data_IF_401818174342
#
_entry.id   IF_401818174342
#
_cell.length_a   1.000
_cell.length_b   1.000
_cell.length_c   1.000
_cell.angle_alpha   90.00
_cell.angle_beta   90.00
_cell.angle_gamma   90.00
#
_symmetry.space_group_name_H-M   'P 1'
#
loop_
_entity.id
_entity.type
_entity.pdbx_description
1 polymer ?
#
# COMPACT_ATOMS: atom_id res chain seq x y z
N UNK A 1 -37.17 1.41 52.58
CA UNK A 1 -36.78 0.55 52.60
C UNK A 1 -36.27 -0.60 51.17
N UNK A 2 -34.79 0.46 50.51
CA UNK A 2 -34.17 -1.27 49.52
C UNK A 2 -33.15 -1.26 49.74
N UNK A 3 -32.66 -2.63 49.91
CA UNK A 3 -31.56 -3.32 50.14
C UNK A 3 -30.57 -3.38 49.01
N UNK A 4 -29.14 -2.53 49.00
CA UNK A 4 -28.49 -2.75 48.25
C UNK A 4 -27.61 -4.12 48.79
N UNK A 5 -27.53 -5.18 47.49
CA UNK A 5 -26.69 -6.50 47.67
C UNK A 5 -25.15 -6.20 47.88
N UNK A 6 -24.38 -6.86 48.83
CA UNK A 6 -23.11 -7.17 48.76
C UNK A 6 -22.42 -6.81 47.73
N UNK A 7 -21.39 -6.46 47.98
CA UNK A 7 -19.92 -5.62 47.36
C UNK A 7 -19.44 -7.38 46.46
N UNK A 8 -19.05 -7.91 45.46
CA UNK A 8 -18.65 -8.94 45.11
C UNK A 8 -16.96 -8.01 45.11
N UNK A 9 -16.12 -9.31 45.30
CA UNK A 9 -14.30 -9.17 45.34
C UNK A 9 -14.21 -8.96 43.87
N UNK A 10 -13.87 -8.26 43.82
CA UNK A 10 -12.65 -7.32 42.63
C UNK A 10 -11.80 -8.58 42.41
N UNK A 11 -11.95 -9.10 41.09
CA UNK A 11 -10.74 -9.91 41.01
C UNK A 11 -9.52 -9.61 40.59
N UNK A 12 -8.35 -9.76 41.56
CA UNK A 12 -7.16 -9.25 41.77
C UNK A 12 -6.22 -9.98 40.61
N UNK A 13 -6.67 -9.25 39.54
CA UNK A 13 -5.42 -9.23 38.59
C UNK A 13 -4.11 -9.88 39.19
N UNK A 14 -3.80 -11.36 38.93
CA UNK A 14 -2.17 -11.41 39.49
C UNK A 14 -1.07 -11.40 38.06
N UNK A 15 0.13 -11.50 38.46
CA UNK A 15 1.59 -10.93 37.90
C UNK A 15 1.53 -12.07 36.58
N UNK A 16 0.84 -13.67 36.52
CA UNK A 16 0.91 -14.03 35.59
C UNK A 16 -0.39 -14.02 34.77
N UNK A 17 -1.24 -13.08 35.00
CA UNK A 17 -2.47 -12.54 33.83
C UNK A 17 -2.14 -11.15 33.13
N UNK A 18 -1.02 -10.48 34.09
CA UNK A 18 -0.29 -9.65 33.19
C UNK A 18 1.22 -9.95 32.15
N UNK A 19 1.65 -11.13 32.72
CA UNK A 19 2.58 -11.47 31.44
C UNK A 19 1.55 -12.27 30.17
N UNK A 20 0.21 -12.89 30.36
CA UNK A 20 -0.28 -13.17 28.98
C UNK A 20 -1.11 -11.95 28.61
N UNK A 21 -1.04 -10.97 29.01
CA UNK A 21 -1.41 -9.65 28.35
C UNK A 21 0.12 -9.04 27.82
N UNK A 22 1.05 -9.52 27.69
CA UNK A 22 2.35 -8.77 27.29
C UNK A 22 3.11 -9.90 26.44
N UNK A 23 2.30 -11.23 26.03
CA UNK A 23 2.64 -11.80 24.64
C UNK A 23 1.87 -12.17 23.99
N UNK A 24 0.90 -10.98 23.63
CA UNK A 24 0.10 -10.50 22.07
C UNK A 24 -0.37 -12.02 21.91
N UNK A 25 -0.59 -12.73 22.40
CA UNK A 25 -1.68 -14.13 22.05
C UNK A 25 -2.92 -14.08 21.94
N UNK A 26 -3.43 -12.86 22.84
CA UNK A 26 -4.85 -12.23 22.96
C UNK A 26 -5.35 -11.25 21.31
N UNK A 27 -4.08 -10.38 20.55
CA UNK A 27 -4.70 -9.13 20.06
C UNK A 27 -4.04 -9.54 18.78
N UNK A 28 -5.19 -10.36 18.14
CA UNK A 28 -4.95 -11.11 16.60
C UNK A 28 -5.90 -10.15 15.85
N UNK A 29 -5.62 -9.04 15.76
CA UNK A 29 -6.07 -8.21 14.78
C UNK A 29 -5.96 -8.45 13.37
N UNK A 30 -6.17 -9.39 13.04
CA UNK A 30 -6.30 -10.18 11.23
C UNK A 30 -6.80 -8.61 10.97
N UNK A 31 -5.75 -7.80 10.36
CA UNK A 31 -5.66 -7.15 9.64
C UNK A 31 -6.26 -7.79 8.32
N UNK A 32 -7.83 -7.21 7.62
CA UNK A 32 -8.19 -7.94 6.31
C UNK A 32 -7.44 -6.92 5.29
N UNK A 33 -6.78 -7.78 4.76
CA UNK A 33 -6.49 -7.34 3.13
C UNK A 33 -7.34 -6.63 2.21
N UNK A 34 -7.05 -5.76 1.52
CA UNK A 34 -7.76 -5.40 0.73
C UNK A 34 -8.02 -6.32 -0.68
N UNK A 35 -9.51 -6.80 -1.15
CA UNK A 35 -9.77 -7.81 -1.62
C UNK A 35 -9.72 -6.90 -3.38
N UNK A 36 -8.32 -6.90 -3.86
CA UNK A 36 -8.42 -6.42 -5.58
C UNK A 36 -9.11 -7.95 -6.01
N UNK A 37 -9.77 -7.76 -7.25
CA UNK A 37 -10.30 -8.29 -8.56
C UNK A 37 -9.92 -7.63 -9.45
N UNK A 38 -8.99 -8.03 -10.32
CA UNK A 38 -9.15 -7.16 -11.70
C UNK A 38 -9.64 -8.18 -13.03
N UNK A 39 -10.30 -7.71 -13.54
CA UNK A 39 -11.11 -8.34 -14.95
C UNK A 39 -9.92 -7.67 -15.83
N UNK A 40 -10.13 -8.51 -16.78
CA UNK A 40 -8.90 -8.02 -17.77
C UNK A 40 -9.16 -8.70 -19.21
N UNK A 41 -8.34 -8.81 -20.44
CA UNK A 41 -7.78 -9.62 -21.87
C UNK A 41 -6.54 -9.24 -21.96
N UNK A 42 -5.79 -10.66 -22.23
CA UNK A 42 -4.54 -10.54 -22.81
C UNK A 42 -3.99 -9.73 -23.65
N UNK A 43 -4.46 -9.90 -24.90
CA UNK A 43 -3.91 -8.37 -25.43
C UNK A 43 -5.04 -7.42 -25.54
N UNK A 44 -5.87 -7.09 -24.36
CA UNK A 44 -6.02 -5.71 -24.34
C UNK A 44 -4.85 -4.49 -24.07
N UNK A 45 -4.56 -3.32 -24.70
CA UNK A 45 -3.89 -2.44 -24.90
C UNK A 45 -3.80 -1.65 -23.28
N UNK A 46 -5.42 -1.57 -23.01
CA UNK A 46 -5.48 -1.16 -21.38
C UNK A 46 -5.51 -1.50 -20.16
N UNK A 47 -5.40 -3.07 -20.60
CA UNK A 47 -4.87 -3.96 -19.73
C UNK A 47 -3.69 -4.01 -19.15
N UNK A 48 -2.97 -4.40 -20.62
CA UNK A 48 -1.75 -3.86 -20.20
C UNK A 48 -0.72 -2.67 -19.95
N UNK A 49 -1.47 -1.62 -19.96
CA UNK A 49 -1.07 -0.42 -19.70
C UNK A 49 -1.50 -0.62 -17.44
N UNK A 50 -2.66 -1.28 -17.33
CA UNK A 50 -3.03 -1.11 -15.94
C UNK A 50 -1.93 -2.10 -15.36
N UNK A 51 -1.66 -3.38 -15.88
CA UNK A 51 -0.69 -4.12 -15.30
C UNK A 51 0.99 -3.24 -15.35
N UNK A 52 0.91 -3.10 -16.28
CA UNK A 52 2.43 -2.59 -16.01
C UNK A 52 2.94 -1.26 -15.49
N UNK A 53 2.21 -0.55 -14.98
CA UNK A 53 1.37 1.01 -14.88
C UNK A 53 1.42 1.19 -13.37
N UNK A 54 -0.07 0.38 -13.14
CA UNK A 54 -0.11 0.38 -12.24
C UNK A 54 -0.04 -1.26 -10.87
N UNK A 55 -0.98 -1.72 -11.95
CA UNK A 55 -1.13 -3.08 -10.53
C UNK A 55 0.31 -4.16 -10.01
N UNK A 56 1.12 -3.76 -10.93
CA UNK A 56 2.53 -4.85 -10.59
C UNK A 56 3.28 -4.03 -9.71
N UNK A 57 3.58 -2.74 -9.58
CA UNK A 57 4.50 -1.39 -8.81
C UNK A 57 3.22 -1.75 -7.69
N UNK A 58 2.23 -1.78 -7.49
CA UNK A 58 1.63 -1.63 -6.27
C UNK A 58 1.68 -2.85 -5.24
N UNK A 59 1.31 -4.15 -6.10
CA UNK A 59 1.32 -5.50 -5.50
C UNK A 59 2.68 -5.75 -5.21
N UNK A 60 3.69 -5.35 -6.18
CA UNK A 60 5.13 -5.45 -5.12
C UNK A 60 5.55 -5.06 -4.31
N UNK A 61 5.05 -3.89 -3.70
CA UNK A 61 5.49 -2.76 -2.53
C UNK A 61 4.03 -3.03 -1.28
N UNK A 62 3.15 -3.63 -1.86
CA UNK A 62 2.13 -4.03 -0.62
C UNK A 62 0.92 -5.16 -0.92
N UNK A 63 2.00 -5.87 -0.95
CA UNK A 63 1.54 -7.58 -1.40
C UNK A 63 0.84 -8.15 0.45
N UNK A 64 1.65 -7.56 1.15
CA UNK A 64 1.35 -8.40 2.43
C UNK A 64 -0.28 -7.67 3.06
N UNK A 65 -0.59 -6.49 2.21
CA UNK A 65 -1.97 -5.43 2.30
C UNK A 65 -2.89 -5.48 1.57
N UNK A 66 -2.59 -6.65 0.30
CA UNK A 66 -3.53 -7.01 -1.03
C UNK A 66 -3.54 -8.46 -0.76
N UNK A 67 -5.04 -8.87 -1.36
CA UNK A 67 -5.29 -9.95 -1.69
C UNK A 67 -5.98 -9.73 -3.56
N UNK A 68 -5.17 -9.96 -3.88
CA UNK A 68 -5.09 -10.27 -5.62
C UNK A 68 -5.83 -11.37 -6.26
N UNK A 69 -6.69 -10.70 -7.14
CA UNK A 69 -7.55 -11.98 -8.00
C UNK A 69 -7.65 -11.88 -9.46
N UNK A 70 -6.72 -12.20 -10.05
CA UNK A 70 -6.51 -12.16 -11.90
C UNK A 70 -7.91 -13.02 -12.44
N UNK A 71 -8.54 -11.83 -13.21
CA UNK A 71 -9.87 -12.78 -14.18
C UNK A 71 -9.74 -12.58 -15.55
N UNK A 72 -8.53 -13.42 -15.89
CA UNK A 72 -8.37 -13.39 -17.45
C UNK A 72 -9.36 -13.80 -18.22
N UNK A 73 -10.40 -13.15 -18.80
CA UNK A 73 -11.64 -13.36 -19.83
C UNK A 73 -12.12 -12.20 -20.59
N UNK A 74 -12.27 -10.88 -20.10
CA UNK A 74 -12.74 -9.87 -20.31
C UNK A 74 -14.25 -9.96 -21.10
N UNK A 75 -14.30 -9.56 -22.20
CA UNK A 75 -15.43 -9.68 -22.97
C UNK A 75 -15.29 -10.35 -24.21
N UNK A 76 -14.57 -11.69 -23.54
CA UNK A 76 -14.86 -13.23 -24.43
C UNK A 76 -16.27 -13.33 -24.06
N UNK A 77 -16.89 -14.61 -25.02
CA UNK A 77 -17.90 -15.76 -24.60
C UNK A 77 -17.29 -16.87 -24.59
N UNK A 78 -18.38 -17.67 -24.21
CA UNK A 78 -17.99 -19.10 -24.37
C UNK A 78 -19.33 -19.58 -24.44
N UNK A 79 -19.32 -20.39 -25.34
CA UNK A 79 -20.18 -21.93 -25.66
C UNK A 79 -19.66 -23.00 -25.50
N UNK A 80 -21.10 -23.56 -24.94
CA UNK A 80 -20.76 -25.19 -24.51
C UNK A 80 -21.27 -26.44 -25.58
N UNK A 81 -20.30 -27.19 -26.01
CA UNK A 81 -21.16 -28.22 -26.93
C UNK A 81 -20.34 -29.39 -26.56
N UNK A 82 -21.36 -30.50 -26.42
CA UNK A 82 -20.99 -31.88 -26.34
C UNK A 82 -19.95 -31.93 -24.76
N UNK A 83 -20.07 -31.21 -23.83
CA UNK A 83 -19.23 -31.27 -22.85
C UNK A 83 -17.88 -30.39 -22.69
N UNK A 84 -17.73 -29.98 -23.80
CA UNK A 84 -16.65 -29.04 -24.58
C UNK A 84 -16.68 -27.53 -24.22
N UNK A 85 -16.40 -26.90 -24.18
CA UNK A 85 -16.60 -25.20 -24.13
C UNK A 85 -15.30 -24.30 -25.57
N UNK A 86 -16.37 -23.60 -26.00
CA UNK A 86 -15.49 -22.69 -27.16
C UNK A 86 -15.57 -21.77 -26.77
N UNK A 87 -14.19 -20.72 -27.11
CA UNK A 87 -14.29 -19.65 -26.38
C UNK A 87 -13.95 -18.36 -27.39
N UNK A 88 -14.62 -17.35 -27.54
CA UNK A 88 -14.85 -15.98 -28.74
C UNK A 88 -14.04 -14.81 -28.01
N UNK A 89 -12.89 -14.54 -29.09
CA UNK A 89 -12.51 -13.19 -27.85
C UNK A 89 -12.38 -12.10 -29.02
N UNK A 90 -12.55 -10.84 -28.07
CA UNK A 90 -12.02 -9.59 -29.08
C UNK A 90 -10.99 -10.00 -30.27
N UNK A 91 -10.07 -10.40 -29.99
CA UNK A 91 -8.75 -9.96 -30.31
C UNK A 91 -8.37 -11.50 -31.16
N UNK A 92 -9.51 -12.25 -31.46
CA UNK A 92 -9.03 -13.38 -31.98
C UNK A 92 -8.71 -15.00 -31.22
N UNK A 93 -8.36 -15.97 -31.89
CA UNK A 93 -7.96 -17.05 -31.04
C UNK A 93 -6.65 -17.25 -30.20
N UNK A 94 -5.85 -16.03 -30.58
CA UNK A 94 -4.80 -16.10 -29.79
C UNK A 94 -4.92 -15.29 -28.27
N UNK A 95 -6.09 -14.29 -28.17
CA UNK A 95 -6.16 -13.95 -27.54
C UNK A 95 -6.99 -14.88 -26.43
N UNK A 96 -7.36 -15.98 -26.57
CA UNK A 96 -8.65 -17.02 -26.31
C UNK A 96 -7.09 -17.67 -25.43
N UNK A 97 -6.55 -18.23 -26.52
CA UNK A 97 -5.37 -18.98 -25.85
C UNK A 97 -4.34 -18.36 -24.75
N UNK A 98 -3.85 -17.06 -25.10
CA UNK A 98 -3.25 -16.52 -24.00
C UNK A 98 -4.07 -16.19 -22.56
N UNK A 99 -5.24 -15.89 -22.57
CA UNK A 99 -6.42 -16.05 -21.74
C UNK A 99 -6.28 -17.27 -20.74
N UNK A 100 -5.98 -18.15 -21.38
CA UNK A 100 -6.21 -19.97 -20.69
C UNK A 100 -4.88 -19.50 -20.82
N UNK A 101 -3.55 -19.37 -21.06
CA UNK A 101 -2.46 -19.59 -20.37
C UNK A 101 -2.11 -18.81 -19.09
N UNK A 102 -2.77 -17.24 -19.13
CA UNK A 102 -2.34 -16.95 -17.60
C UNK A 102 -3.67 -17.31 -16.72
N UNK A 103 -4.79 -17.79 -16.87
CA UNK A 103 -5.46 -19.05 -16.15
C UNK A 103 -4.83 -20.13 -15.49
N UNK A 104 -4.24 -20.83 -16.22
CA UNK A 104 -2.93 -21.52 -16.25
C UNK A 104 -2.15 -21.71 -15.35
N UNK A 105 -1.40 -20.09 -15.58
CA UNK A 105 -0.50 -19.77 -14.73
C UNK A 105 -0.85 -19.20 -13.57
N UNK A 106 -2.49 -18.28 -13.02
CA UNK A 106 -2.47 -18.61 -11.62
C UNK A 106 -3.23 -19.52 -11.41
N UNK A 107 -3.39 -20.70 -11.61
CA UNK A 107 -3.62 -22.06 -11.01
C UNK A 107 -2.25 -22.80 -10.69
N UNK A 108 -1.15 -22.36 -11.33
CA UNK A 108 0.15 -23.71 -11.29
C UNK A 108 0.65 -22.88 -10.24
N UNK A 109 0.77 -21.57 -10.51
CA UNK A 109 1.90 -20.44 -9.54
C UNK A 109 1.34 -20.56 -8.24
N UNK A 110 0.09 -20.63 -7.68
CA UNK A 110 -0.52 -20.84 -6.12
C UNK A 110 0.47 -19.83 -5.73
N UNK A 111 0.51 -18.52 -6.09
CA UNK A 111 1.57 -17.81 -5.15
C UNK A 111 0.82 -16.31 -5.64
N UNK A 112 0.15 -15.31 -5.22
CA UNK A 112 -0.56 -13.78 -5.94
C UNK A 112 0.37 -13.31 -6.60
N UNK A 113 1.53 -12.81 -5.61
CA UNK A 113 2.35 -11.95 -5.99
C UNK A 113 3.22 -12.05 -7.02
N UNK A 114 3.68 -13.56 -7.32
CA UNK A 114 4.00 -14.65 -8.40
C UNK A 114 3.18 -14.05 -9.57
N UNK A 115 2.02 -14.31 -9.33
CA UNK A 115 0.90 -14.63 -10.59
C UNK A 115 0.72 -13.16 -11.01
N UNK A 116 0.75 -12.54 -10.26
CA UNK A 116 0.73 -10.72 -10.77
C UNK A 116 1.64 -10.29 -11.33
N UNK A 117 3.19 -10.80 -11.28
CA UNK A 117 4.57 -10.80 -11.96
C UNK A 117 4.83 -10.77 -12.86
N UNK A 118 4.43 -12.42 -13.38
CA UNK A 118 4.23 -13.66 -13.95
C UNK A 118 3.21 -12.80 -15.13
N UNK A 119 2.15 -12.48 -14.43
CA UNK A 119 1.02 -12.22 -15.67
C UNK A 119 1.41 -10.85 -16.54
N UNK A 120 2.14 -9.84 -16.02
CA UNK A 120 2.61 -8.54 -16.27
C UNK A 120 3.55 -8.60 -16.90
N UNK A 121 4.58 -10.02 -16.95
CA UNK A 121 5.27 -10.17 -17.95
C UNK A 121 5.04 -10.55 -18.58
N UNK A 122 3.81 -11.17 -19.01
CA UNK A 122 3.43 -12.11 -20.26
C UNK A 122 2.74 -10.99 -21.19
N UNK A 123 2.03 -10.31 -20.39
CA UNK A 123 0.76 -9.29 -20.84
C UNK A 123 1.48 -7.79 -21.67
N UNK A 124 2.99 -7.98 -21.38
CA UNK A 124 4.10 -6.88 -21.70
C UNK A 124 3.93 -6.97 -23.34
N UNK A 125 4.60 -8.39 -24.07
CA UNK A 125 4.26 -8.67 -25.35
C UNK A 125 3.52 -10.38 -25.72
N UNK A 126 2.36 -10.45 -25.71
CA UNK A 126 1.98 -11.72 -25.89
C UNK A 126 1.03 -11.73 -26.73
N UNK A 127 1.46 -11.10 -27.98
CA UNK A 127 1.02 -11.60 -29.42
C UNK A 127 1.05 -12.82 -29.58
N UNK A 128 2.52 -13.61 -28.96
CA UNK A 128 2.43 -15.30 -29.48
C UNK A 128 2.59 -15.57 -28.02
N UNK A 129 1.59 -16.22 -27.19
CA UNK A 129 1.26 -16.66 -25.80
C UNK A 129 2.41 -17.23 -25.28
N UNK A 130 2.84 -18.56 -26.11
CA UNK A 130 3.88 -19.63 -26.15
C UNK A 130 5.12 -18.89 -25.92
N UNK A 131 5.55 -17.34 -26.71
CA UNK A 131 6.56 -17.16 -26.42
C UNK A 131 7.01 -16.49 -25.38
N UNK A 132 6.05 -15.72 -25.00
CA UNK A 132 5.21 -14.76 -23.82
C UNK A 132 5.90 -15.94 -22.89
N UNK A 133 5.14 -16.87 -22.72
CA UNK A 133 5.46 -17.65 -21.63
C UNK A 133 6.82 -18.56 -21.16
N UNK A 134 7.36 -18.97 -22.84
CA UNK A 134 8.62 -18.62 -22.63
C UNK A 134 10.04 -17.77 -21.57
N UNK A 135 9.51 -16.84 -22.33
CA UNK A 135 10.79 -15.36 -22.21
C UNK A 135 10.19 -15.22 -20.72
N UNK A 136 9.36 -15.26 -20.27
CA UNK A 136 8.64 -15.20 -18.39
C UNK A 136 9.18 -15.99 -17.11
N UNK A 137 9.16 -17.21 -17.71
CA UNK A 137 9.20 -18.22 -17.49
C UNK A 137 11.03 -18.35 -17.00
N UNK A 138 11.67 -18.42 -18.30
CA UNK A 138 13.12 -18.14 -18.03
C UNK A 138 13.53 -16.67 -16.89
N UNK A 139 12.33 -15.44 -17.21
CA UNK A 139 13.30 -14.17 -16.52
C UNK A 139 12.76 -14.75 -14.93
N UNK A 140 12.11 -15.39 -14.61
CA UNK A 140 11.29 -15.74 -13.12
C UNK A 140 11.80 -16.88 -12.39
N UNK A 141 12.50 -17.67 -13.20
CA UNK A 141 12.89 -18.87 -13.37
C UNK A 141 11.84 -20.36 -12.71
N UNK A 142 10.67 -19.80 -13.45
CA UNK A 142 9.61 -21.00 -13.50
C UNK A 142 9.43 -21.50 -14.46
N UNK A 143 8.98 -23.29 -14.31
CA UNK A 143 8.94 -24.34 -15.08
C UNK A 143 7.42 -24.11 -16.15
N UNK A 144 7.81 -23.47 -17.50
CA UNK A 144 7.01 -23.64 -18.58
C UNK A 144 5.79 -24.79 -18.37
N UNK A 145 6.87 -25.88 -18.44
CA UNK A 145 5.56 -27.27 -18.58
C UNK A 145 4.15 -27.60 -18.12
N UNK A 146 4.09 -27.07 -16.84
CA UNK A 146 2.95 -27.36 -16.48
C UNK A 146 1.56 -26.35 -16.90
N UNK A 147 2.47 -25.06 -16.82
CA UNK A 147 1.41 -23.97 -17.18
C UNK A 147 0.97 -24.62 -18.89
N UNK A 148 1.71 -25.04 -19.88
CA UNK A 148 1.42 -25.11 -21.03
C UNK A 148 0.73 -26.65 -21.29
N UNK A 149 0.82 -27.62 -20.58
CA UNK A 149 0.00 -28.87 -20.34
C UNK A 149 -1.31 -28.20 -20.01
N UNK A 150 -1.32 -27.64 -18.83
CA UNK A 150 -3.11 -27.14 -18.09
C UNK A 150 -3.85 -26.19 -19.82
N UNK A 151 -2.48 -25.27 -20.56
CA UNK A 151 -3.30 -24.74 -21.29
C UNK A 151 -4.01 -25.33 -22.42
N UNK A 152 -3.22 -26.48 -23.11
CA UNK A 152 -3.60 -27.41 -23.90
C UNK A 152 -4.63 -28.77 -23.25
N UNK A 153 -5.01 -28.42 -21.97
CA UNK A 153 -5.98 -29.51 -21.64
C UNK A 153 -7.47 -29.03 -20.88
N UNK A 154 -8.45 -30.04 -20.69
CA UNK A 154 -9.61 -29.75 -20.61
C UNK A 154 -9.73 -28.65 -19.36
N UNK A 155 -9.08 -28.72 -18.39
CA UNK A 155 -8.55 -28.31 -17.02
C UNK A 155 -8.15 -26.55 -17.20
N UNK A 156 -7.63 -26.34 -18.53
CA UNK A 156 -7.27 -24.96 -18.76
C UNK A 156 -8.19 -24.45 -19.72
N UNK A 157 -9.38 -25.51 -20.34
CA UNK A 157 -10.83 -24.47 -20.71
C UNK A 157 -11.72 -24.94 -19.69
N UNK A 158 -11.37 -25.62 -18.58
CA UNK A 158 -12.68 -25.14 -17.69
C UNK A 158 -12.39 -24.00 -16.58
N UNK A 159 -10.22 -23.94 -16.38
CA UNK A 159 -10.35 -22.37 -15.77
C UNK A 159 -10.63 -21.30 -16.64
N UNK A 160 -10.70 -20.84 -17.69
CA UNK A 160 -11.20 -20.25 -18.84
C UNK A 160 -12.61 -19.82 -18.52
N UNK A 161 -13.51 -20.95 -18.50
CA UNK A 161 -14.85 -20.66 -18.20
C UNK A 161 -15.25 -20.06 -17.00
N UNK A 162 -14.49 -20.70 -16.18
CA UNK A 162 -15.10 -20.25 -14.45
C UNK A 162 -14.47 -18.26 -14.48
N UNK A 163 -13.77 -18.17 -14.99
CA UNK A 163 -13.28 -16.86 -15.21
C UNK A 163 -14.31 -16.20 -15.69
N UNK A 164 -14.76 -16.98 -16.79
CA UNK A 164 -16.40 -16.17 -17.77
C UNK A 164 -17.40 -15.98 -16.92
N UNK A 165 -17.66 -17.27 -15.72
CA UNK A 165 -18.69 -17.62 -15.04
C UNK A 165 -18.26 -16.08 -14.20
N UNK A 166 -17.38 -15.66 -13.59
CA UNK A 166 -17.04 -14.77 -12.71
C UNK A 166 -17.38 -13.31 -12.99
N UNK A 167 -16.10 -13.61 -14.42
CA UNK A 167 -17.30 -11.90 -15.07
C UNK A 167 -18.06 -11.45 -15.55
N UNK A 168 -18.99 -12.55 -15.88
CA UNK A 168 -20.74 -12.46 -16.08
C UNK A 168 -21.47 -12.51 -14.80
N UNK A 169 -21.19 -12.02 -13.65
CA UNK A 169 -21.61 -11.90 -12.58
C UNK A 169 -21.64 -10.38 -12.68
N UNK A 170 -20.49 -9.97 -12.82
CA UNK A 170 -20.22 -8.19 -13.15
C UNK A 170 -20.84 -7.32 -14.62
N UNK A 171 -20.61 -8.17 -15.48
CA UNK A 171 -20.91 -7.83 -16.76
C UNK A 171 -20.30 -6.21 -16.95
N UNK A 172 -18.82 -6.11 -17.05
CA UNK A 172 -18.14 -4.87 -17.43
C UNK A 172 -18.39 -4.43 -18.50
N UNK A 173 -18.85 -3.04 -18.74
CA UNK A 173 -18.93 -2.43 -19.79
C UNK A 173 -17.23 -2.16 -20.37
N UNK A 174 -16.69 -1.89 -19.85
CA UNK A 174 -14.96 -1.51 -20.35
C UNK A 174 -14.02 -2.38 -19.58
N UNK A 175 -13.00 -2.93 -20.61
CA UNK A 175 -12.03 -3.81 -19.66
C UNK A 175 -10.44 -3.24 -19.88
N UNK A 176 -10.16 -2.71 -18.49
CA UNK A 176 -9.75 -3.52 -17.29
C UNK A 176 -10.45 -3.10 -16.19
N UNK A 177 -11.69 -3.95 -16.08
CA UNK A 177 -12.65 -3.79 -14.67
C UNK A 177 -11.92 -3.85 -13.27
N UNK A 178 -12.20 -3.17 -12.35
CA UNK A 178 -11.33 -3.62 -11.35
C UNK A 178 -12.35 -3.44 -9.98
N UNK A 179 -12.23 -4.44 -9.02
CA UNK A 179 -12.96 -4.19 -7.89
C UNK A 179 -12.09 -4.38 -6.40
N UNK A 180 -12.49 -3.29 -6.43
CA UNK A 180 -11.95 -3.22 -4.58
C UNK A 180 -13.14 -3.36 -3.67
N UNK A 181 -12.54 -4.53 -2.50
CA UNK A 181 -13.32 -4.94 -1.58
C UNK A 181 -14.85 -5.40 -2.53
N UNK A 182 -15.29 -5.59 -3.45
CA UNK A 182 -16.33 -5.83 -4.43
C UNK A 182 -16.89 -4.74 -4.76
N UNK A 183 -16.66 -3.57 -4.58
CA UNK A 183 -17.04 -2.24 -5.17
C UNK A 183 -16.05 -2.03 -6.80
N UNK A 184 -17.43 -1.43 -7.75
CA UNK A 184 -17.24 -1.05 -8.66
C UNK A 184 -16.83 0.16 -9.04
N UNK A 185 -17.14 1.11 -7.90
CA UNK A 185 -16.80 2.68 -7.94
C UNK A 185 -15.35 2.57 -8.36
N UNK A 186 -15.29 4.62 -8.71
CA UNK A 186 -14.13 5.30 -8.81
C UNK A 186 -13.28 4.53 -9.82
N UNK A 187 -13.91 4.17 -11.09
CA UNK A 187 -12.60 3.33 -12.10
C UNK A 187 -11.76 4.24 -12.42
N UNK A 188 -12.49 5.01 -13.11
CA UNK A 188 -11.47 6.31 -13.73
C UNK A 188 -10.30 6.88 -12.98
N UNK A 189 -10.71 6.94 -11.10
CA UNK A 189 -9.23 6.80 -10.46
C UNK A 189 -8.08 6.00 -10.24
N UNK A 190 -8.96 4.41 -9.81
CA UNK A 190 -8.45 3.39 -9.61
C UNK A 190 -7.31 3.38 -11.23
N UNK A 191 -8.06 3.49 -12.50
CA UNK A 191 -7.09 3.52 -13.89
C UNK A 191 -6.18 4.77 -13.77
N UNK A 192 -5.88 5.40 -12.97
CA UNK A 192 -5.09 6.73 -12.99
C UNK A 192 -4.30 6.48 -11.64
N UNK A 193 -4.84 6.14 -10.75
CA UNK A 193 -3.59 6.44 -9.90
C UNK A 193 -4.44 5.22 -8.65
N UNK A 194 -3.85 4.10 -9.11
CA UNK A 194 -4.20 3.18 -8.34
C UNK A 194 -3.37 3.00 -6.45
N UNK A 195 -2.35 3.77 -6.67
CA UNK A 195 -1.85 4.19 -5.60
C UNK A 195 -2.40 4.65 -4.53
N UNK A 196 -3.61 5.54 -5.09
CA UNK A 196 -4.22 6.57 -3.74
C UNK A 196 -5.22 5.96 -3.62
N UNK A 197 -5.82 4.96 -4.12
CA UNK A 197 -7.42 4.93 -3.70
C UNK A 197 -6.27 3.48 -2.56
N UNK A 198 -5.31 2.60 -2.83
CA UNK A 198 -5.27 1.52 -1.74
C UNK A 198 -4.37 2.58 -0.33
N UNK A 199 -4.23 4.06 0.03
CA UNK A 199 -4.54 4.50 1.14
C UNK A 199 -5.70 4.15 1.90
N UNK A 200 -5.60 3.57 2.91
CA UNK A 200 -6.79 2.81 3.84
C UNK A 200 -7.76 4.06 3.99
N UNK A 201 -9.01 3.82 4.33
CA UNK A 201 -9.88 4.01 4.68
C UNK A 201 -9.32 5.15 6.16
N UNK A 202 -8.30 4.90 6.60
CA UNK A 202 -7.91 5.42 7.96
C UNK A 202 -6.87 6.47 7.77
N UNK A 203 -6.22 6.28 6.44
CA UNK A 203 -5.27 7.31 6.07
C UNK A 203 -6.48 8.58 5.39
N UNK A 204 -7.32 8.48 4.96
CA UNK A 204 -8.24 9.10 3.53
C UNK A 204 -9.49 9.71 4.76
N UNK A 205 -9.44 9.94 5.84
CA UNK A 205 -10.20 10.10 7.08
C UNK A 205 -9.26 10.70 7.51
N UNK A 206 -7.79 10.46 8.32
CA UNK A 206 -6.95 11.35 8.54
C UNK A 206 -6.52 12.77 7.57
N UNK A 207 -6.22 12.68 6.20
CA UNK A 207 -6.10 13.53 5.40
C UNK A 207 -7.10 14.24 5.38
N UNK A 208 -8.62 14.21 5.28
CA UNK A 208 -9.50 15.04 5.35
C UNK A 208 -9.82 15.40 6.18
N UNK A 209 -9.82 15.12 7.43
CA UNK A 209 -9.88 15.79 8.71
C UNK A 209 -8.59 16.88 8.74
N UNK A 210 -7.29 16.93 8.46
CA UNK A 210 -6.35 17.49 8.52
C UNK A 210 -6.70 18.68 7.48
N UNK A 211 -7.25 18.49 6.69
CA UNK A 211 -7.39 19.50 5.68
C UNK A 211 -9.09 20.53 5.98
N UNK A 212 -10.10 19.77 6.41
CA UNK A 212 -11.11 20.51 7.18
C UNK A 212 -10.63 21.26 7.87
N UNK A 213 -9.94 20.73 8.80
CA UNK A 213 -9.13 21.79 10.03
C UNK A 213 -8.42 22.78 9.81
N UNK A 214 -7.52 22.36 8.81
CA UNK A 214 -6.82 24.03 8.12
C UNK A 214 -7.23 24.58 7.55
N UNK A 215 -8.78 24.22 6.32
CA UNK A 215 -9.61 25.25 5.71
C UNK A 215 -10.10 25.72 6.90
N UNK A 216 -10.73 25.11 8.28
CA UNK A 216 -11.33 26.08 9.16
C UNK A 216 -10.62 26.87 9.73
N UNK A 217 -9.33 26.73 10.00
CA UNK A 217 -8.20 27.73 10.80
C UNK A 217 -7.83 28.60 9.63
N UNK A 218 -7.97 28.86 8.48
CA UNK A 218 -7.31 29.62 7.37
C UNK A 218 -8.24 30.13 6.83
N UNK A 219 -9.49 29.89 6.63
CA UNK A 219 -10.45 30.57 5.70
C UNK A 219 -10.16 30.28 4.21
N UNK A 220 -9.02 29.57 3.86
CA UNK A 220 -8.44 29.62 2.15
C UNK A 220 -10.16 28.70 1.46
N UNK A 221 -10.49 29.69 0.50
CA UNK A 221 -11.32 28.58 -0.64
C UNK A 221 -10.83 27.50 -1.56
N UNK A 222 -11.53 26.71 -1.61
CA UNK A 222 -10.97 25.13 -1.81
C UNK A 222 -10.58 25.00 -3.30
N UNK A 223 -11.19 26.33 -4.20
CA UNK A 223 -10.96 26.29 -5.49
C UNK A 223 -9.08 27.12 -5.48
N UNK A 224 -8.85 27.61 -4.59
CA UNK A 224 -7.04 28.05 -4.40
C UNK A 224 -6.52 26.81 -4.11
N UNK A 225 -6.80 25.77 -3.40
CA UNK A 225 -6.56 24.48 -2.98
C UNK A 225 -6.41 23.69 -3.89
N UNK A 226 -7.32 23.38 -4.79
CA UNK A 226 -7.77 22.85 -5.97
C UNK A 226 -6.67 23.40 -7.22
N UNK A 227 -6.38 24.89 -7.51
CA UNK A 227 -5.48 24.97 -8.04
C UNK A 227 -4.32 24.92 -8.30
N UNK A 228 -3.70 25.52 -6.73
CA UNK A 228 -2.51 25.12 -6.53
C UNK A 228 -2.43 23.66 -6.60
N UNK A 229 -2.90 22.58 -6.36
CA UNK A 229 -2.83 21.06 -6.79
C UNK A 229 -2.68 20.64 -7.88
N UNK A 230 -2.93 21.99 -9.17
CA UNK A 230 -2.76 21.65 -10.69
C UNK A 230 -1.98 23.08 -11.15
N UNK A 231 -0.87 23.71 -10.10
CA UNK A 231 0.28 24.21 -10.18
C UNK A 231 0.14 25.78 -10.51
N UNK A 232 -1.62 26.04 -10.41
CA UNK A 232 -1.70 27.59 -10.19
C UNK A 232 -1.30 28.25 -8.88
N UNK A 233 -0.20 28.58 -8.25
CA UNK A 233 -0.03 28.82 -7.23
C UNK A 233 -0.10 30.50 -7.01
N UNK A 234 -1.44 30.49 -6.53
CA UNK A 234 -1.95 31.88 -6.38
C UNK A 234 -0.98 32.50 -4.83
N UNK A 235 -0.52 34.09 -5.24
CA UNK A 235 -0.20 34.70 -4.18
C UNK A 235 -1.11 35.53 -2.95
N UNK A 236 -1.69 34.34 -2.11
CA UNK A 236 -3.27 34.14 -1.20
C UNK A 236 -2.79 34.16 0.03
N UNK A 237 -2.55 35.08 0.96
CA UNK A 237 -2.31 34.78 2.47
C UNK A 237 -2.61 33.91 3.55
N UNK A 238 -3.70 33.29 2.63
CA UNK A 238 -4.70 32.27 3.33
C UNK A 238 -4.40 30.72 2.90
N UNK A 239 -3.79 31.15 1.53
CA UNK A 239 -3.11 29.64 0.94
C UNK A 239 -1.99 29.48 1.63
N UNK A 240 -1.40 30.46 1.74
CA UNK A 240 0.16 30.33 2.09
C UNK A 240 -0.15 29.75 3.58
N UNK A 241 -1.10 30.10 4.61
CA UNK A 241 -1.11 29.60 5.80
C UNK A 241 -1.61 28.07 5.94
N UNK A 242 -2.70 27.93 4.94
CA UNK A 242 -2.94 26.35 5.04
C UNK A 242 -1.93 25.75 4.42
N UNK A 243 -1.41 25.86 3.97
CA UNK A 243 -0.03 24.95 3.17
C UNK A 243 1.22 24.83 4.31
N UNK A 244 1.41 26.41 5.36
CA UNK A 244 1.78 25.66 6.58
C UNK A 244 0.97 25.31 7.74
N UNK A 245 -0.18 24.89 7.90
CA UNK A 245 -1.19 24.57 8.84
C UNK A 245 -0.54 23.00 8.46
N UNK A 246 -0.77 22.50 7.23
CA UNK A 246 -0.40 21.34 6.85
C UNK A 246 0.73 20.76 7.67
N UNK A 247 2.07 21.27 7.46
CA UNK A 247 2.81 21.14 7.82
C UNK A 247 3.11 21.17 9.80
N UNK A 248 2.42 21.89 10.26
CA UNK A 248 2.25 22.57 11.36
C UNK A 248 1.89 21.13 12.25
N UNK A 249 0.30 21.08 11.49
CA UNK A 249 -0.40 19.37 11.72
C UNK A 249 0.38 17.93 11.94
N UNK A 250 1.35 17.91 10.28
CA UNK A 250 1.80 17.03 10.36
C UNK A 250 3.42 16.80 11.69
N UNK A 251 3.09 18.24 12.34
CA UNK A 251 4.67 17.96 13.10
C UNK A 251 5.88 18.19 12.46
N UNK A 252 5.71 18.75 11.58
CA UNK A 252 7.27 18.93 10.77
C UNK A 252 7.76 20.24 10.51
N UNK A 253 6.93 21.24 11.91
CA UNK A 253 7.05 22.32 12.15
C UNK A 253 7.80 22.46 13.88
N UNK A 254 8.92 22.98 13.75
CA UNK A 254 9.46 23.06 15.11
C UNK A 254 9.15 24.22 15.83
N UNK A 255 9.57 24.42 17.30
CA UNK A 255 8.97 25.74 17.94
C UNK A 255 9.40 26.96 17.20
N UNK A 256 10.41 27.28 16.75
CA UNK A 256 10.61 28.21 16.08
C UNK A 256 10.14 29.05 14.62
N UNK A 257 9.24 27.22 14.29
CA UNK A 257 8.47 27.53 12.64
C UNK A 257 9.19 27.42 11.66
N UNK A 258 10.03 26.60 11.55
CA UNK A 258 10.96 26.07 10.43
C UNK A 258 10.83 24.77 10.28
N UNK A 259 11.02 24.21 8.90
CA UNK A 259 10.45 23.02 8.83
C UNK A 259 11.56 21.97 8.53
N UNK A 260 11.21 20.61 9.20
CA UNK A 260 12.23 19.60 9.54
C UNK A 260 12.27 18.74 8.00
N UNK A 261 13.28 19.23 6.82
CA UNK A 261 13.00 18.53 6.02
C UNK A 261 13.35 17.23 6.07
N UNK A 262 14.66 16.84 6.73
CA UNK A 262 14.81 15.89 6.97
C UNK A 262 14.07 14.67 7.55
N UNK A 263 13.37 15.15 8.48
CA UNK A 263 12.07 13.89 8.82
C UNK A 263 11.33 14.28 8.03
N UNK A 264 10.75 15.57 7.18
CA UNK A 264 9.73 15.18 5.92
C UNK A 264 9.94 14.27 4.81
N UNK A 265 11.27 14.46 4.33
CA UNK A 265 12.09 13.22 3.63
C UNK A 265 12.06 11.81 4.01
N UNK A 266 12.35 11.77 5.44
CA UNK A 266 12.10 10.10 5.74
C UNK A 266 11.27 9.66 5.88
N UNK A 267 9.32 10.61 5.60
CA UNK A 267 8.45 10.40 5.94
C UNK A 267 7.90 9.72 4.29
N UNK A 268 8.97 9.59 3.22
CA UNK A 268 8.76 9.09 2.03
C UNK A 268 9.13 7.96 1.79
N UNK A 269 8.57 6.92 1.28
CA UNK A 269 8.68 5.34 1.18
C UNK A 269 10.24 5.45 0.32
N UNK A 270 11.07 4.75 0.43
CA UNK A 270 12.57 4.78 0.14
C UNK A 270 12.56 4.40 -1.14
N UNK A 271 11.62 3.87 -2.05
CA UNK A 271 11.52 4.17 -3.80
C UNK A 271 11.53 5.42 -4.13
N UNK A 272 11.10 6.52 -3.80
CA UNK A 272 10.96 7.53 -3.97
C UNK A 272 11.34 8.88 -3.33
N UNK A 273 12.33 8.22 -2.14
CA UNK A 273 13.38 9.02 -1.05
C UNK A 273 14.57 9.49 -2.47
N UNK A 274 15.14 9.24 -3.63
CA UNK A 274 16.42 9.75 -3.53
C UNK A 274 15.39 11.08 -4.60
N UNK A 275 14.61 10.76 -5.18
CA UNK A 275 13.99 12.06 -6.40
C UNK A 275 13.17 12.73 -5.15
N UNK A 276 12.23 13.07 -4.33
CA UNK A 276 11.97 13.41 -3.60
C UNK A 276 13.29 14.44 -2.77
N UNK A 277 13.68 13.92 -2.43
CA UNK A 277 15.25 14.29 -1.51
C UNK A 277 15.97 15.24 -2.72
N UNK A 278 15.80 14.70 -3.61
CA UNK A 278 17.10 15.40 -5.02
C UNK A 278 15.54 16.98 -5.25
N UNK A 279 14.35 16.67 -5.46
CA UNK A 279 13.51 17.74 -5.63
C UNK A 279 13.67 18.94 -4.21
N UNK A 280 13.09 18.46 -3.51
CA UNK A 280 13.02 19.03 -2.04
C UNK A 280 14.16 20.08 -1.87
N UNK A 281 15.78 19.10 -1.54
CA UNK A 281 16.84 20.03 -1.55
C UNK A 281 17.19 20.68 -2.22
N UNK A 282 16.72 20.76 -3.52
CA UNK A 282 17.50 21.81 -4.79
C UNK A 282 16.45 23.43 -4.30
N UNK A 283 15.39 22.84 -3.53
CA UNK A 283 14.80 24.31 -3.37
C UNK A 283 14.31 24.64 -1.90
N UNK A 284 15.17 23.97 -1.23
CA UNK A 284 15.42 24.19 0.38
C UNK A 284 15.92 25.16 1.13
N UNK A 285 16.66 26.07 -0.21
CA UNK A 285 17.27 27.08 0.10
C UNK A 285 16.70 28.36 -0.20
N UNK A 286 15.37 28.07 -0.60
CA UNK A 286 14.27 29.01 -0.33
C UNK A 286 13.56 29.79 1.11
N UNK A 287 13.61 28.50 1.89
CA UNK A 287 13.40 28.82 3.47
C UNK A 287 14.46 29.07 3.99
N UNK A 288 14.66 30.61 4.00
CA UNK A 288 15.17 32.12 4.45
C UNK A 288 15.05 32.93 5.51
N UNK A 289 15.73 32.64 7.01
CA UNK A 289 14.75 33.11 7.97
C UNK A 289 14.36 34.93 7.55
N UNK A 290 14.64 35.28 6.48
CA UNK A 290 14.32 37.25 6.68
C UNK A 290 13.03 37.15 5.69
N UNK A 291 12.31 35.95 5.45
CA UNK A 291 10.83 36.10 4.85
C UNK A 291 10.17 35.80 6.08
N UNK A 292 8.76 35.72 6.10
CA UNK A 292 7.44 35.61 6.46
C UNK A 292 7.51 33.92 6.60
N UNK A 293 7.35 33.24 7.76
CA UNK A 293 7.15 32.19 7.68
C UNK A 293 6.34 31.12 6.53
N UNK A 294 5.27 31.25 6.49
CA UNK A 294 3.73 31.44 5.56
C UNK A 294 4.78 31.45 4.08
N UNK A 295 5.43 32.57 4.07
CA UNK A 295 5.77 32.97 2.19
C UNK A 295 7.09 31.73 2.19
N UNK A 296 7.81 31.16 3.19
CA UNK A 296 9.21 30.50 3.24
C UNK A 296 8.41 29.32 3.06
N UNK A 297 7.40 28.75 3.64
CA UNK A 297 6.92 27.10 3.07
C UNK A 297 6.11 27.25 1.75
N UNK A 298 5.88 28.23 1.38
CA UNK A 298 5.12 28.65 -0.13
C UNK A 298 6.20 28.55 -1.03
N UNK A 299 7.11 29.36 -0.79
CA UNK A 299 8.28 29.10 -2.19
C UNK A 299 8.99 28.12 -2.34
N UNK A 300 9.16 27.00 -0.84
CA UNK A 300 9.33 25.83 -1.59
C UNK A 300 8.64 24.82 -2.07
N UNK A 301 7.60 25.27 -1.52
CA UNK A 301 6.80 24.02 -2.20
C UNK A 301 7.01 24.39 -3.80
N UNK A 302 6.18 25.53 -3.82
CA UNK A 302 5.98 26.30 -5.57
C UNK A 302 7.37 25.89 -6.23
N UNK A 303 8.57 26.07 -6.15
CA UNK A 303 9.77 25.66 -6.53
C UNK A 303 9.78 24.21 -6.63
N UNK A 304 9.82 23.72 -5.89
CA UNK A 304 9.27 21.74 -5.66
C UNK A 304 8.55 21.04 -6.90
N UNK A 305 7.50 21.65 -7.06
CA UNK A 305 6.39 21.74 -8.27
C UNK A 305 6.93 21.78 -8.96
N UNK A 306 7.40 23.08 -9.77
CA UNK A 306 8.41 23.84 -11.00
C UNK A 306 9.48 22.91 -11.09
N UNK A 307 10.23 22.47 -10.33
CA UNK A 307 11.42 21.04 -10.50
C UNK A 307 10.70 19.47 -10.87
N UNK A 308 9.28 19.33 -10.32
CA UNK A 308 9.17 17.83 -10.67
C UNK A 308 7.82 17.96 -10.56
N UNK A 309 7.27 17.94 -11.93
CA UNK A 309 5.53 18.09 -12.55
C UNK A 309 5.03 16.68 -12.46
N UNK A 310 5.77 16.00 -11.59
CA UNK A 310 4.98 14.98 -11.60
C UNK A 310 3.83 13.96 -10.44
N UNK A 311 3.10 14.04 -11.29
CA UNK A 311 1.51 13.35 -10.41
C UNK A 311 1.68 12.76 -9.10
N UNK A 312 2.25 11.36 -9.35
CA UNK A 312 2.87 10.37 -8.46
C UNK A 312 3.54 11.24 -7.06
N UNK A 313 4.12 11.86 -7.33
CA UNK A 313 5.46 12.31 -6.60
C UNK A 313 4.68 13.81 -5.88
N UNK A 314 4.03 14.51 -6.51
CA UNK A 314 3.24 15.72 -6.01
C UNK A 314 2.27 15.51 -4.81
N UNK A 315 1.36 13.60 -5.15
CA UNK A 315 0.46 13.38 -3.84
C UNK A 315 1.12 12.64 -2.32
N UNK A 316 2.64 12.13 -2.54
CA UNK A 316 3.25 11.67 -1.97
C UNK A 316 4.16 12.86 -1.00
N UNK A 317 4.45 13.89 -1.50
CA UNK A 317 5.38 15.08 -0.57
C UNK A 317 4.29 15.64 0.20
N UNK A 318 2.70 15.87 -0.85
CA UNK A 318 1.37 16.44 0.12
C UNK A 318 1.31 15.75 1.25
N UNK A 319 1.03 13.76 1.08
CA UNK A 319 0.73 13.00 1.85
C UNK A 319 1.74 12.71 3.02
N UNK A 320 2.94 13.35 3.01
CA UNK A 320 4.01 12.69 3.87
C UNK A 320 3.40 13.69 5.15
N UNK A 321 2.75 14.49 5.45
CA UNK A 321 1.64 15.73 6.15
C UNK A 321 1.34 14.61 7.12
N UNK A 322 0.54 13.46 6.82
CA UNK A 322 -0.67 12.01 7.76
C UNK A 322 0.10 10.81 7.64
N UNK A 323 1.22 10.79 7.49
CA UNK A 323 1.75 9.24 7.78
C UNK A 323 2.14 9.95 9.28
N UNK A 324 2.05 10.44 9.75
CA UNK A 324 2.83 11.13 10.98
C UNK A 324 1.76 11.03 12.29
N UNK A 325 0.35 11.68 11.51
CA UNK A 325 -1.14 11.61 12.33
C UNK A 325 -1.74 10.44 12.83
N UNK A 326 -1.45 9.34 12.20
CA UNK A 326 -1.64 7.93 11.96
C UNK A 326 -1.19 7.18 13.43
N UNK A 327 0.47 8.01 13.54
CA UNK A 327 1.34 7.99 14.97
C UNK A 327 0.72 8.50 15.79
N UNK A 328 0.60 9.71 15.69
CA UNK A 328 0.18 11.20 16.71
C UNK A 328 -1.16 10.79 17.33
N UNK A 329 -2.15 10.31 16.92
CA UNK A 329 -3.57 10.22 17.58
C UNK A 329 -3.69 8.69 18.72
N UNK A 330 -2.42 8.47 19.04
CA UNK A 330 -1.63 7.48 19.88
C UNK A 330 -1.12 8.68 21.01
N UNK A 331 -1.11 9.60 20.93
CA UNK A 331 -0.31 10.90 22.03
C UNK A 331 -0.95 12.00 23.05
N UNK A 332 -1.77 12.35 22.29
CA UNK A 332 -3.10 13.16 22.78
C UNK A 332 -4.78 12.95 23.06
N UNK A 333 -4.90 11.72 23.72
CA UNK A 333 -5.71 11.29 24.77
C UNK A 333 -5.52 11.74 26.44
N UNK A 334 -5.37 13.11 26.90
CA UNK A 334 -5.68 13.93 27.89
C UNK A 334 -6.55 13.87 29.05
N UNK A 335 -6.71 13.18 29.63
CA UNK A 335 -7.50 13.53 30.67
C UNK A 335 -8.99 12.90 30.56
N UNK A 336 -9.45 11.80 30.27
CA UNK A 336 -11.02 11.45 31.10
C UNK A 336 -10.77 10.47 30.08
N UNK A 337 -10.94 9.29 31.17
CA UNK A 337 -11.53 7.88 30.90
C UNK A 337 -11.21 6.74 29.96
N UNK A 338 -11.13 5.59 30.68
CA UNK A 338 -10.63 4.02 29.83
C UNK A 338 -9.12 3.78 29.50
N UNK A 339 -8.69 3.40 30.95
CA UNK A 339 -7.35 2.88 30.98
C UNK A 339 -6.95 1.70 30.44
N UNK A 340 -6.97 1.17 29.70
CA UNK A 340 -6.63 0.06 28.91
C UNK A 340 -5.84 -0.46 27.77
N UNK A 341 -5.95 0.97 26.67
CA UNK A 341 -5.38 0.60 25.05
C UNK A 341 -4.18 1.74 25.15
N UNK A 342 -3.50 2.25 26.20
CA UNK A 342 -2.69 3.20 26.35
C UNK A 342 -1.24 2.57 27.04
N UNK A 343 -1.33 1.42 27.61
CA UNK A 343 0.22 0.54 27.90
C UNK A 343 0.67 -0.53 27.30
N UNK A 344 -0.05 -1.12 25.93
CA UNK A 344 -0.12 -1.65 25.27
C UNK A 344 0.95 -0.95 24.22
N UNK A 345 0.21 -0.51 23.83
CA UNK A 345 1.10 0.53 22.40
C UNK A 345 2.60 0.97 22.86
N UNK A 346 2.98 1.72 24.25
CA UNK A 346 3.90 2.27 25.10
C UNK A 346 5.01 0.91 24.46
N UNK A 347 4.72 0.21 24.96
CA UNK A 347 5.71 -1.40 25.07
C UNK A 347 6.43 -1.68 23.34
N UNK A 348 5.40 -1.63 22.34
CA UNK A 348 5.69 -1.76 20.74
C UNK A 348 6.85 -0.58 20.38
N UNK A 349 6.49 0.17 21.01
CA UNK A 349 7.29 1.86 20.96
C UNK A 349 8.59 2.01 21.48
N UNK A 350 9.13 1.16 22.53
CA UNK A 350 10.21 0.92 23.19
C UNK A 350 11.30 -0.56 22.51
N UNK A 351 10.37 -1.35 22.18
CA UNK A 351 10.76 -2.14 20.51
C UNK A 351 11.38 -1.98 19.78
N UNK A 352 10.94 -1.39 18.59
CA UNK A 352 10.90 -0.33 17.13
C UNK A 352 12.22 0.67 17.73
N UNK A 353 12.08 1.28 19.08
CA UNK A 353 13.36 2.49 19.02
C UNK A 353 14.44 1.44 19.88
N UNK A 354 13.92 0.14 20.73
CA UNK A 354 15.58 -0.39 20.60
C UNK A 354 15.96 -0.74 19.54
N UNK A 355 15.35 -1.39 18.24
CA UNK A 355 15.79 -2.19 17.36
C UNK A 355 16.46 -1.34 16.35
N UNK A 356 15.89 0.15 16.43
CA UNK A 356 16.48 0.92 15.33
C UNK A 356 17.98 1.79 16.22
N UNK A 357 18.21 1.71 17.29
CA UNK A 357 19.03 2.23 17.89
C UNK A 357 20.11 1.43 17.98
N UNK A 358 19.73 -0.03 17.83
CA UNK A 358 20.91 -1.34 17.60
C UNK A 358 21.37 -1.42 16.32
N UNK A 359 20.18 -0.80 15.47
CA UNK A 359 20.90 -0.35 13.85
C UNK A 359 21.94 0.41 13.48
N UNK A 360 22.29 1.22 14.61
CA UNK A 360 22.56 2.26 14.21
C UNK A 360 24.28 2.26 14.98
N UNK A 361 24.41 1.03 15.55
CA UNK A 361 25.75 1.18 16.50
C UNK A 361 26.17 -0.47 15.82
N UNK A 362 25.54 -1.04 14.90
CA UNK A 362 26.31 -1.94 14.28
C UNK A 362 26.70 -1.93 12.82
N UNK A 363 27.82 -0.74 12.72
CA UNK A 363 29.14 -1.18 11.90
C UNK A 363 30.23 -1.93 12.09
N UNK A 364 30.12 -3.10 12.10
CA UNK A 364 31.60 -3.66 11.41
C UNK A 364 31.70 -5.33 11.22
N UNK A 365 32.62 -5.87 9.61
CA UNK A 365 32.26 -6.70 9.00
C UNK A 365 33.03 -7.96 10.26
N UNK A 366 33.76 -8.91 9.43
CA UNK A 366 33.69 -10.10 9.65
C UNK A 366 34.73 -11.07 10.69
N UNK A 367 33.55 -11.83 11.34
CA UNK A 367 34.64 -13.41 12.00
C UNK A 367 35.63 -12.81 13.16
N UNK A 368 35.01 -13.38 14.33
CA UNK A 368 35.84 -13.84 15.58
C UNK A 368 34.89 -14.72 16.24
N UNK A 369 34.69 -15.98 16.83
CA UNK A 369 33.80 -17.16 17.10
C UNK A 369 33.71 -16.84 18.48
N UNK A 370 34.51 -16.04 19.35
CA UNK A 370 34.66 -15.81 20.71
C UNK A 370 33.97 -15.17 21.32
N UNK A 371 33.14 -14.35 20.68
CA UNK A 371 31.94 -12.96 21.34
C UNK A 371 30.62 -14.28 22.01
N UNK A 372 30.24 -14.75 20.97
CA UNK A 372 28.81 -15.29 20.91
C UNK A 372 28.91 -16.05 22.08
N UNK A 373 29.89 -16.84 22.67
CA UNK A 373 29.97 -18.13 23.94
C UNK A 373 30.06 -16.84 25.49
N UNK A 374 29.99 -15.23 25.01
CA UNK A 374 29.91 -14.89 26.77
C UNK A 374 28.63 -14.18 26.42
N UNK A 375 28.14 -14.06 25.24
CA UNK A 375 26.29 -13.54 25.83
C UNK A 375 25.45 -14.12 26.08
N UNK A 376 25.83 -15.51 25.65
CA UNK A 376 25.13 -16.79 26.29
C UNK A 376 25.86 -17.80 27.06
N UNK A 377 26.19 -17.57 28.49
CA UNK A 377 26.08 -18.16 29.91
C UNK A 377 24.85 -19.31 30.08
N UNK A 378 26.03 -20.29 30.02
CA UNK A 378 25.74 -21.77 30.98
C UNK A 378 24.37 -21.70 31.49
N UNK A 379 23.22 -22.80 30.51
CA UNK A 379 22.24 -23.42 31.53
C UNK A 379 21.76 -24.57 30.80
N UNK A 380 21.64 -26.19 30.99
CA UNK A 380 21.71 -27.38 30.97
C UNK A 380 21.19 -27.77 29.73
N UNK A 381 21.09 -28.58 28.79
CA UNK A 381 20.63 -29.38 27.95
C UNK A 381 19.76 -30.58 29.07
N UNK A 382 18.51 -30.44 28.54
CA UNK A 382 17.57 -31.60 29.14
C UNK A 382 17.21 -32.12 28.45
N UNK A 383 17.57 -33.48 27.50
CA UNK A 383 17.66 -34.29 26.34
C UNK A 383 16.01 -34.72 26.88
N UNK A 384 15.11 -35.04 25.47
CA UNK A 384 14.23 -36.06 26.26
C UNK A 384 13.83 -36.67 24.04
N UNK A 385 14.09 -37.47 23.85
CA UNK A 385 13.98 -38.46 22.65
C UNK A 385 12.47 -38.53 22.74
N UNK A 386 11.88 -38.34 21.93
CA UNK A 386 11.16 -39.53 20.92
C UNK A 386 10.82 -38.81 19.87
#
# INVERSE_FOLDING_TARGET
MRLIPNEKPTPQLTGADIVALEDGSFNKHKQDKVKVRVYYEALCPDSKHFFIKHLWPVTDKLSEFLDVALVPYGKASTKEENGKYYFMCQHGEEECYANTIHSCSIDTLANMTLSVRFTECMITDNMDADKALERCSQQMNVDPEPINKCASSEHGAALLKKHGDDTDIIKPTFIPTITLNGSRGNQGAILKNFLLEELSDEIKEIIQHVHNECVAKTGVAEEDITNCENGIFKEDTKLKRYMYCLLEEASLIDDDGNVDYDMMVSLIPDQYFDRVHKMIFSCKHLDTPDKDKYQRVFDVHKCSYEKDPNEVVRKLAADVAIWRQAAVMTSTVGRGGGGWTAQLLRRHYEVLRKVLVACREAECGPRDDRTFRKLYGTGNLIDDNF
#
